data_IF_070338466284
#
_entry.id   IF_070338466284
#
_cell.length_a   1.000
_cell.length_b   1.000
_cell.length_c   1.000
_cell.angle_alpha   90.00
_cell.angle_beta   90.00
_cell.angle_gamma   90.00
#
_symmetry.space_group_name_H-M   'P 1'
#
loop_
_entity.id
_entity.type
_entity.pdbx_description
1 polymer ?
#
# COMPACT_ATOMS: atom_id res chain seq x y z
N UNK A 1 45.90 -46.67 -31.30
CA UNK A 1 45.12 -45.82 -32.13
C UNK A 1 44.25 -44.87 -31.82
N UNK A 2 43.17 -45.89 -30.90
CA UNK A 2 42.18 -45.21 -29.89
C UNK A 2 42.55 -43.73 -28.96
N UNK A 3 43.61 -43.47 -28.12
CA UNK A 3 43.74 -42.59 -27.56
C UNK A 3 44.72 -40.92 -28.72
N UNK A 4 44.53 -41.60 -29.61
CA UNK A 4 45.09 -40.13 -30.93
C UNK A 4 43.42 -39.72 -31.18
N UNK A 5 42.44 -40.81 -31.57
CA UNK A 5 41.15 -40.38 -31.86
C UNK A 5 40.28 -39.32 -30.69
N UNK A 6 40.63 -39.58 -29.59
CA UNK A 6 40.40 -39.17 -28.67
C UNK A 6 40.46 -37.47 -28.59
N UNK A 7 42.18 -37.87 -28.27
CA UNK A 7 42.45 -36.03 -28.36
C UNK A 7 42.04 -35.06 -29.67
N UNK A 8 42.03 -35.65 -30.84
CA UNK A 8 41.97 -35.44 -32.23
C UNK A 8 40.15 -34.65 -32.33
N UNK A 9 39.69 -35.83 -31.67
CA UNK A 9 37.69 -35.05 -31.02
C UNK A 9 38.13 -34.08 -30.36
N UNK A 10 38.88 -34.05 -29.28
CA UNK A 10 38.46 -33.20 -28.14
C UNK A 10 39.32 -32.04 -28.72
N UNK A 11 39.78 -32.01 -28.94
CA UNK A 11 40.61 -30.53 -29.97
C UNK A 11 39.51 -29.75 -31.13
N UNK A 12 39.06 -30.79 -31.84
CA UNK A 12 37.79 -29.95 -32.60
C UNK A 12 36.55 -29.56 -31.95
N UNK A 13 36.51 -30.48 -30.92
CA UNK A 13 35.10 -29.79 -30.02
C UNK A 13 35.78 -28.20 -29.04
N UNK A 14 37.09 -28.39 -29.03
CA UNK A 14 37.24 -27.25 -28.20
C UNK A 14 37.45 -26.37 -29.55
N UNK A 15 37.66 -26.39 -30.44
CA UNK A 15 38.34 -25.26 -31.68
C UNK A 15 37.05 -24.70 -32.27
N UNK A 16 35.49 -25.97 -32.01
CA UNK A 16 34.34 -25.22 -32.30
C UNK A 16 33.33 -24.40 -31.11
N UNK A 17 33.89 -25.26 -30.16
CA UNK A 17 33.27 -24.57 -28.78
C UNK A 17 33.62 -22.67 -28.21
N UNK A 18 35.22 -22.68 -28.81
CA UNK A 18 35.35 -21.06 -28.83
C UNK A 18 34.95 -20.00 -29.25
N UNK A 19 34.79 -20.23 -30.72
CA UNK A 19 33.82 -19.27 -31.75
C UNK A 19 32.47 -19.48 -31.48
N UNK A 20 31.68 -19.94 -30.55
CA UNK A 20 30.35 -20.56 -30.28
C UNK A 20 30.22 -19.63 -28.68
N UNK A 21 30.89 -19.72 -27.84
CA UNK A 21 31.14 -18.70 -26.78
C UNK A 21 31.83 -17.54 -26.62
N UNK A 22 32.45 -17.02 -28.04
CA UNK A 22 32.50 -15.51 -28.16
C UNK A 22 31.56 -15.20 -28.65
N UNK A 23 31.12 -15.84 -30.15
CA UNK A 23 29.61 -15.42 -30.47
C UNK A 23 28.62 -14.94 -29.57
N UNK A 24 28.01 -16.07 -29.15
CA UNK A 24 26.89 -15.54 -27.86
C UNK A 24 27.68 -15.01 -26.32
N UNK A 25 28.65 -15.21 -25.96
CA UNK A 25 28.84 -14.59 -24.80
C UNK A 25 29.65 -13.24 -24.65
N UNK A 26 30.15 -12.67 -26.08
CA UNK A 26 30.13 -11.64 -26.36
C UNK A 26 28.76 -10.47 -26.54
N UNK A 27 28.26 -10.83 -27.38
CA UNK A 27 27.04 -10.05 -27.32
C UNK A 27 26.22 -9.44 -26.14
N UNK A 28 26.23 -11.01 -25.34
CA UNK A 28 25.24 -10.97 -24.18
C UNK A 28 25.68 -10.39 -23.06
N UNK A 29 27.38 -10.39 -23.07
CA UNK A 29 28.52 -9.73 -21.94
C UNK A 29 28.06 -8.13 -22.33
N UNK A 30 28.18 -7.89 -23.63
CA UNK A 30 28.21 -6.45 -23.89
C UNK A 30 26.37 -6.24 -23.93
N UNK A 31 25.77 -6.68 -23.98
CA UNK A 31 23.84 -6.05 -23.96
C UNK A 31 23.84 -6.02 -22.08
N UNK A 32 24.04 -7.12 -21.23
CA UNK A 32 24.43 -6.76 -20.02
C UNK A 32 25.12 -5.40 -19.27
N UNK A 33 26.87 -5.10 -20.24
CA UNK A 33 27.61 -4.09 -19.60
C UNK A 33 26.56 -3.05 -20.10
N UNK A 34 26.10 -2.98 -21.21
CA UNK A 34 25.73 -1.78 -22.10
C UNK A 34 24.32 -1.38 -21.41
N UNK A 35 23.35 -2.28 -20.66
CA UNK A 35 22.60 -1.93 -19.62
C UNK A 35 22.78 -1.81 -18.19
N UNK A 36 24.05 -2.52 -17.48
CA UNK A 36 25.05 -1.78 -16.67
C UNK A 36 25.58 -0.68 -17.04
N UNK A 37 25.94 0.09 -17.81
CA UNK A 37 26.23 0.91 -18.22
C UNK A 37 25.31 2.58 -19.02
N UNK A 38 24.30 1.67 -18.98
CA UNK A 38 23.12 2.88 -19.08
C UNK A 38 22.47 2.92 -17.98
N UNK A 39 22.11 2.02 -16.66
CA UNK A 39 21.67 2.10 -15.29
C UNK A 39 22.73 2.92 -14.97
N UNK A 40 24.27 2.71 -14.97
CA UNK A 40 25.20 3.78 -14.12
C UNK A 40 25.15 5.46 -14.85
N UNK A 41 24.38 5.35 -16.06
CA UNK A 41 23.80 6.62 -16.07
C UNK A 41 23.10 7.13 -15.45
N UNK A 42 21.92 6.22 -15.34
CA UNK A 42 20.72 6.92 -14.70
C UNK A 42 20.97 6.98 -12.89
N UNK A 43 21.79 7.12 -12.27
CA UNK A 43 22.35 6.57 -11.05
C UNK A 43 23.26 7.06 -10.78
N UNK A 44 23.32 8.05 -9.03
CA UNK A 44 24.20 8.76 -8.80
C UNK A 44 24.87 7.82 -8.54
N UNK A 45 26.60 7.92 -7.84
CA UNK A 45 27.47 7.27 -6.95
C UNK A 45 26.90 7.05 -6.04
N UNK A 46 26.47 7.64 -5.29
CA UNK A 46 25.54 7.64 -3.80
C UNK A 46 24.35 6.34 -4.29
N UNK A 47 23.59 7.07 -5.57
CA UNK A 47 22.48 6.34 -5.53
C UNK A 47 23.01 4.39 -5.73
N UNK A 48 23.82 4.20 -6.14
CA UNK A 48 24.59 2.93 -6.83
C UNK A 48 24.95 2.39 -5.26
N UNK A 49 25.15 2.94 -4.41
CA UNK A 49 26.14 2.49 -3.16
C UNK A 49 24.75 1.67 -2.45
N UNK A 50 23.73 2.60 -2.51
CA UNK A 50 22.12 2.67 -1.68
C UNK A 50 21.44 1.07 -2.13
N UNK A 51 21.33 1.09 -3.78
CA UNK A 51 21.20 -0.13 -4.64
C UNK A 51 22.06 -1.27 -4.22
N UNK A 52 23.13 -1.24 -4.48
CA UNK A 52 24.33 -2.41 -3.67
C UNK A 52 23.91 -2.51 -2.17
N UNK A 53 23.84 -1.84 -1.61
CA UNK A 53 23.45 -2.58 0.04
C UNK A 53 21.72 -3.16 -0.14
N UNK A 54 20.80 -2.47 -1.06
CA UNK A 54 19.49 -3.06 -1.04
C UNK A 54 19.61 -4.67 -1.48
N UNK A 55 20.14 -4.99 -2.94
CA UNK A 55 20.16 -5.78 -3.40
C UNK A 55 20.86 -7.06 -2.72
N UNK A 56 22.33 -6.55 -1.76
CA UNK A 56 22.82 -7.42 -1.05
C UNK A 56 21.75 -8.04 0.26
N UNK A 57 21.10 -7.00 0.96
CA UNK A 57 20.10 -7.76 1.73
C UNK A 57 19.06 -8.72 0.93
N UNK A 58 18.75 -8.44 -0.21
CA UNK A 58 18.06 -9.79 -1.05
C UNK A 58 18.40 -10.74 -0.94
N UNK A 59 19.78 -10.62 -1.34
CA UNK A 59 20.17 -11.96 -2.09
C UNK A 59 20.32 -12.73 -0.64
N UNK A 60 20.26 -12.33 0.49
CA UNK A 60 20.82 -12.84 1.75
C UNK A 60 19.73 -13.65 2.47
N UNK A 61 18.45 -12.72 1.42
CA UNK A 61 17.34 -14.28 1.90
C UNK A 61 16.91 -14.86 0.90
N UNK A 62 17.55 -14.61 -0.54
CA UNK A 62 17.63 -15.91 -1.44
C UNK A 62 18.89 -17.14 -1.12
N UNK A 63 19.75 -16.45 -0.74
CA UNK A 63 21.26 -17.53 -0.77
C UNK A 63 21.41 -17.32 0.47
N UNK A 64 21.57 -16.68 1.08
CA UNK A 64 22.17 -16.55 2.32
C UNK A 64 21.57 -18.02 3.74
N UNK A 65 22.48 -17.97 4.42
CA UNK A 65 22.83 -18.90 5.57
C UNK A 65 21.59 -18.72 6.52
N UNK A 66 21.89 -17.32 6.86
CA UNK A 66 20.54 -16.40 7.49
C UNK A 66 20.14 -15.77 6.81
N UNK A 67 18.73 -15.23 7.09
CA UNK A 67 18.02 -14.48 6.99
C UNK A 67 18.36 -12.84 7.58
N UNK A 68 17.85 -12.15 6.40
CA UNK A 68 18.30 -10.37 7.00
C UNK A 68 17.34 -10.37 7.79
N UNK A 69 17.98 -9.36 8.54
CA UNK A 69 16.85 -8.40 9.31
C UNK A 69 15.56 -7.79 8.73
N UNK A 70 14.26 -7.75 9.34
CA UNK A 70 12.91 -7.93 8.60
C UNK A 70 12.99 -6.78 7.88
N UNK A 71 13.10 -5.38 8.87
CA UNK A 71 12.56 -4.25 8.51
C UNK A 71 13.71 -3.90 7.50
N UNK A 72 15.18 -4.33 7.73
CA UNK A 72 15.77 -4.10 6.64
C UNK A 72 15.79 -4.89 4.74
N UNK A 73 15.23 -5.49 5.17
CA UNK A 73 14.54 -6.58 3.90
C UNK A 73 13.39 -5.95 3.07
N UNK A 74 12.10 -5.32 4.09
CA UNK A 74 11.40 -4.38 3.69
C UNK A 74 11.82 -3.39 2.82
N UNK A 75 13.16 -2.46 3.33
CA UNK A 75 13.22 -1.18 2.78
C UNK A 75 13.59 -2.13 1.74
N UNK A 76 14.70 -2.90 1.72
CA UNK A 76 15.26 -3.22 0.47
C UNK A 76 14.63 -3.48 -0.28
N UNK A 77 13.27 -4.13 -0.26
CA UNK A 77 12.62 -5.08 -1.67
C UNK A 77 11.63 -3.69 -1.88
N UNK A 78 11.33 -2.50 -1.15
CA UNK A 78 11.19 -1.12 -2.06
C UNK A 78 12.09 -0.51 -2.27
N UNK A 79 13.30 -0.56 -1.88
CA UNK A 79 13.95 0.05 -2.86
C UNK A 79 14.49 -0.13 -3.87
N UNK A 80 14.23 -1.69 -4.09
CA UNK A 80 14.55 -2.42 -5.38
C UNK A 80 13.13 -2.88 -6.30
N UNK A 81 12.09 -2.43 -6.03
CA UNK A 81 10.69 -1.89 -6.70
C UNK A 81 11.11 -0.72 -6.99
N UNK A 82 11.34 0.30 -6.50
CA UNK A 82 11.32 2.36 -6.86
C UNK A 82 12.25 1.47 -8.07
N UNK A 83 13.36 0.85 -7.73
CA UNK A 83 14.46 1.33 -8.82
C UNK A 83 13.81 0.85 -10.41
N UNK A 84 13.36 -0.49 -10.51
CA UNK A 84 12.70 -0.97 -12.00
C UNK A 84 11.49 0.21 -12.31
N UNK A 85 10.69 0.68 -11.51
CA UNK A 85 9.44 1.77 -11.72
C UNK A 85 10.23 2.97 -12.41
N UNK A 86 11.01 3.33 -11.68
CA UNK A 86 12.04 4.80 -11.86
C UNK A 86 12.87 4.74 -13.33
N UNK A 87 13.38 3.10 -13.27
CA UNK A 87 13.81 2.73 -14.75
C UNK A 87 12.72 2.94 -15.93
N UNK A 88 11.77 2.53 -15.94
CA UNK A 88 10.60 2.79 -16.87
C UNK A 88 9.94 3.87 -17.16
N UNK A 89 10.11 4.36 -16.21
CA UNK A 89 9.75 5.87 -16.45
C UNK A 89 10.30 6.67 -16.94
N UNK A 90 11.62 6.99 -16.38
CA UNK A 90 12.62 7.26 -17.45
C UNK A 90 13.01 7.10 -19.04
N UNK A 91 12.53 5.77 -19.22
CA UNK A 91 12.69 5.14 -20.39
C UNK A 91 11.50 5.01 -21.31
N UNK A 92 10.20 5.71 -20.83
CA UNK A 92 8.62 6.09 -21.59
C UNK A 92 8.86 7.57 -21.70
N UNK A 93 9.21 8.69 -21.16
CA UNK A 93 8.90 9.90 -20.58
C UNK A 93 10.09 10.93 -20.19
N UNK A 94 9.83 12.08 -20.25
CA UNK A 94 10.65 13.28 -19.62
C UNK A 94 10.71 13.68 -17.91
N UNK A 95 11.49 12.38 -17.19
CA UNK A 95 11.58 12.22 -16.14
C UNK A 95 12.39 13.36 -15.45
N UNK A 96 12.20 14.61 -14.51
CA UNK A 96 13.07 15.07 -14.09
C UNK A 96 13.59 15.01 -12.65
N UNK A 97 13.08 14.47 -11.29
CA UNK A 97 13.23 13.86 -10.34
C UNK A 97 14.67 12.85 -10.76
N UNK A 98 15.03 12.93 -9.22
CA UNK A 98 16.38 12.17 -8.82
C UNK A 98 15.99 10.89 -8.62
N UNK A 99 16.52 9.96 -8.57
CA UNK A 99 15.85 8.89 -7.78
C UNK A 99 15.96 8.59 -6.46
N UNK A 100 16.72 9.67 -5.43
CA UNK A 100 16.44 9.78 -4.35
C UNK A 100 15.30 10.41 -4.21
N UNK A 101 14.96 11.58 -4.81
CA UNK A 101 13.50 12.22 -5.01
C UNK A 101 12.22 11.32 -5.03
N UNK A 102 12.13 10.27 -5.89
CA UNK A 102 11.35 9.41 -6.50
C UNK A 102 11.18 8.49 -5.22
N UNK A 103 12.69 7.75 -4.71
CA UNK A 103 12.74 6.67 -3.61
C UNK A 103 12.43 6.80 -2.09
N UNK A 104 12.37 8.65 -1.24
CA UNK A 104 12.51 8.73 -0.50
C UNK A 104 10.78 8.46 -0.01
N UNK A 105 10.13 8.77 -0.55
CA UNK A 105 8.69 8.68 -0.38
C UNK A 105 8.11 7.32 -0.12
N UNK A 106 8.56 6.74 -1.33
CA UNK A 106 8.24 5.14 -1.13
C UNK A 106 9.02 4.74 0.18
N UNK A 107 10.29 4.99 1.04
CA UNK A 107 10.97 4.51 1.69
C UNK A 107 9.92 4.62 3.24
N UNK A 108 9.24 5.48 2.95
CA UNK A 108 8.85 6.31 4.20
C UNK A 108 7.40 5.49 4.39
N UNK A 109 6.84 4.45 3.62
CA UNK A 109 6.01 4.33 3.54
C UNK A 109 6.19 2.69 4.09
N UNK A 110 7.36 1.75 4.10
CA UNK A 110 7.61 0.54 4.45
C UNK A 110 6.91 0.50 5.89
N UNK A 111 6.56 -0.34 6.28
CA UNK A 111 6.03 -1.38 7.47
C UNK A 111 7.50 -1.54 8.02
N UNK A 112 8.45 -0.70 8.71
CA UNK A 112 9.58 -0.96 9.66
C UNK A 112 9.67 -0.42 11.20
N UNK A 113 9.86 -1.70 12.20
CA UNK A 113 9.91 -1.26 13.24
C UNK A 113 11.22 -0.31 14.17
N UNK A 114 12.68 -0.75 13.84
CA UNK A 114 13.41 -0.03 13.65
C UNK A 114 13.88 0.94 12.79
N UNK A 115 13.32 2.23 12.41
CA UNK A 115 14.45 3.02 11.68
C UNK A 115 15.39 3.67 11.68
N UNK A 116 16.12 3.77 13.17
CA UNK A 116 17.40 4.06 13.44
C UNK A 116 18.00 2.41 12.56
N UNK A 117 18.03 1.80 12.86
CA UNK A 117 18.44 0.40 12.02
C UNK A 117 18.99 0.78 10.92
N UNK A 118 17.09 0.98 10.41
CA UNK A 118 17.28 1.04 8.41
C UNK A 118 18.18 2.53 8.65
N UNK A 119 18.10 3.93 9.02
CA UNK A 119 18.42 5.08 8.44
C UNK A 119 19.83 4.65 8.59
N UNK A 120 20.79 4.11 9.20
CA UNK A 120 21.88 3.75 9.74
C UNK A 120 22.72 2.71 8.79
N UNK A 121 22.17 1.46 8.49
CA UNK A 121 22.53 0.94 7.58
C UNK A 121 22.49 0.85 5.70
N UNK A 122 20.76 1.54 5.86
CA UNK A 122 21.35 2.76 4.35
C UNK A 122 21.87 3.69 4.24
N UNK A 123 22.49 4.29 5.31
CA UNK A 123 22.99 6.05 5.15
C UNK A 123 21.64 6.66 4.86
N UNK A 124 20.56 6.99 5.10
CA UNK A 124 19.39 7.12 4.52
C UNK A 124 19.27 9.03 5.01
N UNK A 125 20.21 9.09 6.19
CA UNK A 125 20.55 10.82 6.78
C UNK A 125 21.05 11.27 5.29
N UNK A 126 21.49 10.67 4.80
CA UNK A 126 22.77 11.62 3.84
C UNK A 126 21.81 12.15 2.20
N UNK A 127 20.78 11.57 2.47
CA UNK A 127 19.71 12.16 1.15
C UNK A 127 18.60 12.88 1.70
N UNK A 128 18.40 13.84 2.63
CA UNK A 128 17.16 14.17 2.89
C UNK A 128 17.62 15.58 3.86
N UNK A 129 17.04 16.55 3.66
CA UNK A 129 17.02 17.20 4.24
C UNK A 129 15.62 17.11 5.70
N UNK A 130 16.36 16.35 6.71
CA UNK A 130 15.64 15.97 7.75
C UNK A 130 16.03 17.58 8.64
N UNK A 131 15.19 18.57 8.61
CA UNK A 131 15.26 19.71 9.27
C UNK A 131 14.82 19.15 10.82
N UNK A 132 16.21 19.03 11.63
CA UNK A 132 15.58 18.81 12.82
C UNK A 132 15.44 19.89 13.68
N UNK A 133 14.33 20.37 14.17
CA UNK A 133 13.94 21.55 15.17
C UNK A 133 13.68 20.48 16.09
N UNK A 134 14.32 20.42 17.28
CA UNK A 134 14.18 19.93 18.75
C UNK A 134 14.24 21.25 19.54
N UNK A 135 13.39 21.95 19.33
CA UNK A 135 13.49 22.88 20.77
C UNK A 135 12.95 22.19 21.99
N UNK A 136 13.07 21.96 23.15
CA UNK A 136 12.41 21.37 24.44
C UNK A 136 11.54 22.61 25.09
N UNK A 137 9.95 22.40 25.07
CA UNK A 137 9.66 23.30 25.86
C UNK A 137 8.49 22.37 26.90
N UNK A 138 9.70 22.22 27.94
CA UNK A 138 8.71 21.11 29.28
C UNK A 138 7.45 21.83 29.75
N UNK A 139 7.53 23.25 29.49
CA UNK A 139 6.73 23.90 30.53
C UNK A 139 4.81 24.59 29.97
N UNK A 140 4.62 23.51 28.79
CA UNK A 140 3.21 23.67 28.38
C UNK A 140 2.13 22.52 28.85
N UNK A 141 2.65 21.19 29.20
CA UNK A 141 2.09 19.95 29.11
C UNK A 141 0.87 20.76 30.52
N UNK A 142 0.95 21.30 31.13
CA UNK A 142 -0.13 21.37 31.98
C UNK A 142 -1.24 22.49 31.95
N UNK A 143 -1.30 23.10 30.56
CA UNK A 143 -2.49 23.78 30.58
C UNK A 143 -2.96 23.61 29.58
N UNK A 144 -3.53 22.54 28.56
CA UNK A 144 -3.70 22.02 27.43
C UNK A 144 -4.67 21.19 27.67
N UNK A 145 -4.70 20.25 29.14
CA UNK A 145 -5.79 19.86 29.60
C UNK A 145 -7.13 19.81 29.91
N UNK A 146 -7.08 21.37 29.71
CA UNK A 146 -8.66 21.71 29.62
C UNK A 146 -9.06 21.79 28.23
N UNK A 147 -9.22 21.56 27.58
CA UNK A 147 -10.34 21.91 26.26
C UNK A 147 -10.80 20.70 25.10
N UNK A 148 -10.13 19.72 24.85
CA UNK A 148 -10.04 18.78 23.90
C UNK A 148 -11.45 17.60 24.71
N UNK A 149 -12.23 17.80 24.79
CA UNK A 149 -13.58 16.69 24.51
C UNK A 149 -13.32 16.23 23.22
N UNK A 150 -12.38 15.11 22.59
CA UNK A 150 -12.68 14.68 21.38
C UNK A 150 -13.97 13.65 21.36
N UNK A 151 -14.92 14.18 20.89
CA UNK A 151 -16.07 13.29 20.79
C UNK A 151 -15.89 12.05 19.41
N UNK A 152 -15.95 10.81 20.53
CA UNK A 152 -15.31 9.43 19.96
C UNK A 152 -15.98 9.18 18.72
N UNK A 153 -17.43 9.41 18.07
CA UNK A 153 -18.37 9.48 17.30
C UNK A 153 -18.23 10.34 16.65
N UNK A 154 -18.59 10.55 15.27
CA UNK A 154 -18.92 11.65 14.38
C UNK A 154 -20.88 11.73 14.61
N UNK A 155 -21.17 12.63 14.99
CA UNK A 155 -22.89 13.26 14.71
C UNK A 155 -23.46 13.26 13.67
N UNK A 156 -23.58 12.45 12.79
CA UNK A 156 -24.24 12.31 11.66
C UNK A 156 -25.37 11.55 11.81
N UNK A 157 -26.83 11.82 11.25
CA UNK A 157 -27.75 11.85 11.48
C UNK A 157 -27.56 10.67 9.88
N UNK A 158 -27.29 9.71 9.22
CA UNK A 158 -28.15 9.00 7.97
C UNK A 158 -26.92 8.94 7.20
N UNK A 159 -27.17 8.78 5.68
CA UNK A 159 -25.86 8.41 4.74
C UNK A 159 -24.95 9.66 4.27
N UNK A 160 -23.41 9.12 4.46
CA UNK A 160 -22.81 10.44 3.51
C UNK A 160 -22.56 10.16 1.99
N UNK A 161 -23.48 10.31 1.27
CA UNK A 161 -23.07 10.85 0.18
C UNK A 161 -22.25 11.86 -0.62
N UNK A 162 -21.16 11.71 -1.63
CA UNK A 162 -20.15 12.60 -1.90
C UNK A 162 -20.87 13.05 -2.96
N UNK A 163 -21.53 13.59 -3.27
CA UNK A 163 -22.43 13.91 -4.55
C UNK A 163 -21.83 14.33 -5.70
N UNK A 164 -20.40 15.09 -5.55
CA UNK A 164 -19.32 15.58 -7.05
C UNK A 164 -18.94 14.33 -7.05
N UNK A 165 -18.63 13.71 -6.24
CA UNK A 165 -17.97 12.30 -6.68
C UNK A 165 -18.70 10.99 -7.05
N UNK A 166 -20.16 11.06 -7.14
CA UNK A 166 -21.13 10.23 -6.77
C UNK A 166 -20.68 8.80 -6.23
N UNK A 167 -20.12 8.76 -5.27
CA UNK A 167 -19.60 7.89 -3.94
C UNK A 167 -20.17 7.92 -2.88
N UNK A 168 -20.70 6.54 -1.77
CA UNK A 168 -20.71 7.07 -1.03
C UNK A 168 -19.88 6.38 0.40
N UNK A 169 -20.08 6.96 1.24
CA UNK A 169 -18.95 6.46 2.65
C UNK A 169 -19.63 5.50 3.30
N UNK A 170 -19.15 3.81 3.68
CA UNK A 170 -20.17 3.14 4.33
C UNK A 170 -19.54 3.02 5.70
N UNK A 171 -18.26 3.49 5.99
CA UNK A 171 -17.74 3.28 7.20
C UNK A 171 -16.47 4.48 7.41
N UNK A 172 -16.55 4.91 8.44
CA UNK A 172 -15.02 5.65 9.09
C UNK A 172 -14.85 5.14 10.09
N UNK A 173 -13.13 4.64 9.93
CA UNK A 173 -12.48 4.39 11.33
C UNK A 173 -11.21 5.10 11.76
N UNK A 174 -11.09 6.06 13.05
CA UNK A 174 -9.85 6.47 13.14
C UNK A 174 -9.39 5.64 14.12
N UNK A 175 -7.66 5.42 14.10
CA UNK A 175 -6.93 4.76 15.33
C UNK A 175 -7.70 3.63 15.75
N UNK A 176 -8.18 2.62 14.41
CA UNK A 176 -8.54 1.82 15.01
C UNK A 176 -10.03 1.53 15.37
N UNK A 177 -10.53 2.78 16.16
CA UNK A 177 -11.88 2.45 16.57
C UNK A 177 -12.71 3.10 15.26
N UNK A 178 -13.75 2.91 15.10
CA UNK A 178 -15.37 2.89 14.55
C UNK A 178 -15.79 4.03 14.42
N UNK A 179 -15.74 5.43 13.75
CA UNK A 179 -16.30 6.47 13.98
C UNK A 179 -17.53 6.88 13.25
N UNK A 180 -17.75 6.75 12.31
CA UNK A 180 -19.13 6.63 11.67
C UNK A 180 -19.20 5.08 11.08
N UNK A 181 -20.22 4.64 10.77
CA UNK A 181 -21.14 3.31 10.01
C UNK A 181 -22.11 4.02 9.48
N UNK A 182 -22.44 3.64 7.92
CA UNK A 182 -23.72 4.69 7.40
C UNK A 182 -25.07 3.21 7.59
N UNK A 183 -25.85 3.87 7.99
CA UNK A 183 -26.89 3.19 8.59
C UNK A 183 -28.07 3.44 7.75
N UNK A 184 -28.18 4.23 6.46
CA UNK A 184 -29.43 4.29 5.36
C UNK A 184 -28.18 4.10 4.08
N UNK A 185 -27.47 3.03 3.89
CA UNK A 185 -27.12 2.60 3.22
C UNK A 185 -28.48 1.68 2.08
N UNK A 186 -29.22 0.99 2.39
CA UNK A 186 -30.36 0.33 1.61
C UNK A 186 -30.44 0.22 0.10
N UNK A 187 -30.01 1.90 -0.29
CA UNK A 187 -30.05 1.47 -1.72
C UNK A 187 -28.93 1.28 -2.44
N UNK A 188 -27.80 0.59 -1.92
CA UNK A 188 -26.40 0.40 -2.13
C UNK A 188 -26.41 -1.81 -2.39
N UNK A 189 -27.78 -1.67 -1.42
CA UNK A 189 -27.23 -3.27 -1.28
C UNK A 189 -29.06 -4.13 -2.65
N UNK A 190 -28.10 -5.21 -2.89
CA UNK A 190 -28.92 -6.06 -3.51
C UNK A 190 -29.27 -7.19 -2.38
N UNK A 191 -30.11 -7.86 -2.93
CA UNK A 191 -30.46 -8.99 -2.23
C UNK A 191 -30.15 -10.74 -3.39
N UNK A 192 -29.19 -11.13 -3.03
CA UNK A 192 -28.86 -12.26 -3.74
C UNK A 192 -29.97 -13.36 -3.82
N UNK A 193 -29.46 -14.64 -4.58
CA UNK A 193 -29.96 -15.52 -4.51
C UNK A 193 -30.74 -16.30 -3.06
N UNK A 194 -29.53 -16.16 -2.14
CA UNK A 194 -29.65 -16.95 -1.28
C UNK A 194 -30.12 -15.87 -0.14
N UNK A 195 -30.82 -14.75 -0.09
CA UNK A 195 -31.50 -13.96 0.53
C UNK A 195 -30.19 -12.91 1.35
N UNK A 196 -28.89 -13.22 0.84
CA UNK A 196 -27.87 -12.32 1.58
C UNK A 196 -27.84 -10.94 0.49
N UNK A 197 -27.60 -9.57 2.06
CA UNK A 197 -27.43 -8.45 1.75
C UNK A 197 -26.41 -8.68 0.51
N UNK A 198 -26.12 -8.06 -0.48
CA UNK A 198 -24.61 -7.66 -1.04
C UNK A 198 -24.50 -6.25 -1.78
N UNK A 199 -23.45 -5.86 -2.16
CA UNK A 199 -22.91 -4.33 -2.50
C UNK A 199 -23.01 -4.48 -4.17
N UNK A 200 -23.95 -3.81 -4.50
CA UNK A 200 -24.05 -3.63 -5.67
C UNK A 200 -22.81 -2.46 -6.31
N UNK A 201 -21.80 -3.05 -6.36
CA UNK A 201 -20.46 -2.55 -6.62
C UNK A 201 -19.23 -3.39 -6.13
N UNK A 202 -18.38 -2.01 -5.87
CA UNK A 202 -16.95 -2.28 -5.24
C UNK A 202 -16.53 -1.20 -4.29
N UNK A 203 -16.15 -1.75 -2.87
CA UNK A 203 -15.34 -0.37 -1.82
C UNK A 203 -13.69 -0.73 -2.01
N UNK A 204 -13.68 0.49 -1.56
CA UNK A 204 -11.89 1.04 -2.18
C UNK A 204 -11.47 1.31 -0.38
N UNK A 205 -11.03 1.03 0.42
CA UNK A 205 -10.79 1.69 2.08
C UNK A 205 -9.31 2.62 1.54
N UNK A 206 -10.26 3.93 1.51
CA UNK A 206 -8.70 5.44 1.45
C UNK A 206 -7.90 5.28 2.73
N UNK A 207 -6.92 5.02 2.85
CA UNK A 207 -5.95 5.39 4.15
C UNK A 207 -5.44 6.38 4.20
N UNK A 208 -5.85 6.73 5.16
CA UNK A 208 -4.99 8.64 5.33
C UNK A 208 -4.71 8.45 6.54
N UNK A 209 -2.70 8.72 6.43
CA UNK A 209 -1.75 8.74 7.21
C UNK A 209 -1.76 10.21 7.63
N UNK A 210 -1.36 10.18 8.91
CA UNK A 210 -1.03 12.38 9.20
C UNK A 210 0.50 11.87 9.31
N UNK A 211 1.13 12.88 8.96
CA UNK A 211 2.79 13.06 9.11
C UNK A 211 3.48 13.61 10.30
N UNK A 212 2.61 14.05 11.11
CA UNK A 212 3.15 14.71 12.22
C UNK A 212 2.57 13.77 13.73
N UNK A 213 1.35 13.79 13.31
CA UNK A 213 0.19 13.24 14.66
C UNK A 213 0.68 11.60 14.49
N UNK A 214 0.64 11.47 13.28
CA UNK A 214 0.26 9.90 13.42
C UNK A 214 -0.92 8.75 12.98
N UNK A 215 -1.51 10.04 12.90
CA UNK A 215 -3.44 9.26 12.93
C UNK A 215 -3.39 8.84 11.78
N UNK A 216 -4.47 7.49 12.03
CA UNK A 216 -4.36 6.41 10.81
C UNK A 216 -6.42 6.95 10.73
N UNK A 217 -6.38 7.39 9.68
CA UNK A 217 -8.20 7.10 9.17
C UNK A 217 -8.47 6.33 7.76
N UNK A 218 -9.18 5.50 8.49
CA UNK A 218 -9.84 4.29 6.98
C UNK A 218 -11.06 4.74 6.67
N UNK A 219 -11.36 5.37 5.47
CA UNK A 219 -12.79 5.37 4.76
C UNK A 219 -13.10 4.34 3.74
N UNK A 220 -13.58 3.79 4.05
CA UNK A 220 -14.33 2.51 3.20
C UNK A 220 -15.41 3.38 2.22
N UNK A 221 -14.60 3.71 1.23
CA UNK A 221 -15.94 4.44 -0.02
C UNK A 221 -16.71 3.06 -0.94
N UNK A 222 -17.86 3.15 -1.08
CA UNK A 222 -18.92 2.41 -2.05
C UNK A 222 -18.78 2.96 -3.19
N UNK A 223 -18.27 2.28 -4.63
CA UNK A 223 -18.28 2.56 -5.71
C UNK A 223 -19.57 1.55 -6.49
N UNK A 224 -20.33 2.28 -6.91
CA UNK A 224 -21.43 1.86 -7.86
C UNK A 224 -20.77 0.38 -8.87
N UNK A 225 -21.68 -0.10 -9.55
CA UNK A 225 -21.01 -1.28 -9.98
C UNK A 225 -20.51 -0.65 -11.93
N UNK A 226 -21.01 0.32 -12.18
CA UNK A 226 -20.39 0.77 -13.61
C UNK A 226 -19.23 1.74 -13.42
N UNK A 227 -18.63 2.16 -12.26
CA UNK A 227 -17.96 2.52 -12.04
C UNK A 227 -16.50 1.54 -11.15
N UNK A 228 -17.08 0.66 -10.75
CA UNK A 228 -16.60 -0.29 -10.18
C UNK A 228 -16.06 -1.20 -11.86
N UNK A 229 -17.11 -1.19 -12.39
CA UNK A 229 -16.57 -2.51 -13.90
C UNK A 229 -15.62 -1.12 -14.49
N UNK A 230 -15.91 -0.26 -14.80
CA UNK A 230 -14.99 0.90 -15.40
C UNK A 230 -13.39 0.63 -14.71
N UNK A 231 -12.91 0.90 -13.31
CA UNK A 231 -12.11 0.74 -12.71
C UNK A 231 -11.41 -0.50 -12.80
N UNK A 232 -12.20 -1.50 -12.42
CA UNK A 232 -11.74 -3.01 -12.15
C UNK A 232 -11.47 -4.01 -12.92
N UNK A 233 -12.32 -3.85 -13.60
CA UNK A 233 -12.43 -4.61 -14.90
C UNK A 233 -11.73 -4.82 -15.80
N UNK A 234 -11.68 -2.69 -16.32
CA UNK A 234 -11.24 -2.12 -18.01
C UNK A 234 -10.08 -2.04 -17.19
N UNK A 235 -9.14 -1.70 -15.93
CA UNK A 235 -8.81 -1.07 -15.31
C UNK A 235 -8.17 0.30 -16.18
N UNK A 236 -9.31 1.61 -16.23
CA UNK A 236 -9.23 2.40 -17.14
C UNK A 236 -9.46 3.89 -16.23
N UNK A 237 -8.47 4.76 -16.12
CA UNK A 237 -8.43 5.93 -15.06
C UNK A 237 -8.93 5.33 -13.63
N UNK A 238 -8.30 4.63 -13.12
CA UNK A 238 -8.45 4.31 -11.59
C UNK A 238 -7.32 5.46 -10.79
N UNK A 239 -6.19 5.62 -11.28
CA UNK A 239 -5.54 6.46 -10.29
C UNK A 239 -6.06 7.80 -10.39
N UNK A 240 -6.76 8.58 -11.25
CA UNK A 240 -7.68 9.53 -11.57
C UNK A 240 -8.76 9.49 -10.91
N UNK A 241 -9.64 8.67 -11.02
CA UNK A 241 -10.67 8.53 -9.78
C UNK A 241 -10.77 8.75 -8.91
N UNK A 242 -9.96 7.82 -8.51
CA UNK A 242 -9.37 7.82 -6.90
C UNK A 242 -8.95 9.25 -6.29
N UNK A 243 -7.97 9.52 -6.56
CA UNK A 243 -7.54 10.85 -6.63
C UNK A 243 -8.70 11.90 -6.72
N UNK A 244 -9.64 11.88 -7.42
CA UNK A 244 -10.52 12.88 -7.56
C UNK A 244 -11.59 12.48 -6.07
N UNK A 245 -11.92 11.45 -6.05
CA UNK A 245 -12.74 11.06 -4.85
C UNK A 245 -12.27 11.45 -3.33
N UNK A 246 -10.27 10.89 -3.42
CA UNK A 246 -9.99 11.33 -2.04
C UNK A 246 -9.92 12.83 -1.78
N UNK A 247 -9.59 13.67 -2.95
CA UNK A 247 -9.69 15.48 -3.12
C UNK A 247 -11.51 15.61 -2.33
N UNK A 248 -12.34 14.79 -3.18
CA UNK A 248 -13.82 14.92 -2.59
C UNK A 248 -14.36 15.02 -1.36
N UNK A 249 -13.47 13.70 -0.54
CA UNK A 249 -13.38 13.35 0.98
C UNK A 249 -12.77 14.32 1.43
N UNK A 250 -11.61 14.99 1.53
CA UNK A 250 -11.40 16.01 2.26
C UNK A 250 -11.82 16.71 1.89
N UNK A 251 -12.19 17.70 0.36
CA UNK A 251 -13.23 18.70 0.60
C UNK A 251 -14.74 18.47 1.64
N UNK A 252 -14.55 17.93 1.79
CA UNK A 252 -16.20 17.13 2.14
C UNK A 252 -15.96 17.66 3.73
N UNK A 253 -14.74 16.92 4.71
CA UNK A 253 -14.96 16.76 5.93
C UNK A 253 -14.22 17.79 6.50
N UNK A 254 -13.34 18.90 5.51
CA UNK A 254 -12.76 19.62 5.92
C UNK A 254 -13.25 21.50 5.76
N UNK A 255 -14.45 21.25 4.79
CA UNK A 255 -14.89 22.58 4.63
C UNK A 255 -16.08 22.42 5.17
N UNK A 256 -16.93 21.50 5.77
CA UNK A 256 -17.81 20.93 7.14
C UNK A 256 -17.53 21.13 7.99
N UNK A 257 -15.94 21.82 8.66
CA UNK A 257 -15.51 22.02 9.90
C UNK A 257 -15.62 20.43 10.77
N UNK A 258 -15.59 19.62 10.19
CA UNK A 258 -16.10 18.24 10.97
C UNK A 258 -14.58 17.82 11.05
N UNK A 259 -13.69 18.67 12.13
CA UNK A 259 -12.77 18.62 12.82
C UNK A 259 -12.15 17.79 13.40
N UNK A 260 -13.45 16.62 14.08
CA UNK A 260 -13.05 15.30 14.35
C UNK A 260 -12.93 13.99 13.45
N UNK A 261 -12.56 14.34 12.20
CA UNK A 261 -12.35 13.36 11.32
C UNK A 261 -11.13 13.83 10.61
N UNK A 262 -10.43 14.82 9.99
CA UNK A 262 -9.47 15.43 9.75
C UNK A 262 -8.80 16.29 10.35
N UNK A 263 -7.59 16.33 10.84
CA UNK A 263 -6.68 17.48 11.77
C UNK A 263 -6.50 18.78 10.02
N UNK A 264 -6.92 19.87 10.12
CA UNK A 264 -6.96 20.90 9.88
C UNK A 264 -5.13 21.30 9.25
N UNK A 265 -4.21 21.16 10.60
CA UNK A 265 -2.89 21.40 10.38
C UNK A 265 -2.05 20.41 10.16
N UNK A 266 -2.72 18.80 9.70
CA UNK A 266 -1.93 17.90 9.39
C UNK A 266 -1.78 17.63 7.78
N UNK A 267 -1.16 17.14 7.21
CA UNK A 267 -0.21 16.90 6.36
C UNK A 267 -0.80 15.13 5.99
N UNK A 268 -1.66 14.30 5.12
CA UNK A 268 -2.00 13.46 5.32
C UNK A 268 -1.09 12.65 3.73
N UNK A 269 -0.62 11.31 4.52
CA UNK A 269 -0.35 10.53 2.96
C UNK A 269 -1.78 9.78 2.60
N UNK A 270 -1.84 8.87 1.10
CA UNK A 270 -3.12 8.58 0.78
C UNK A 270 -2.71 7.75 0.29
N UNK A 271 -3.18 6.20 0.67
CA UNK A 271 -2.95 4.84 0.16
C UNK A 271 -4.30 4.19 -0.25
N UNK A 272 -4.49 3.40 -1.34
CA UNK A 272 -5.80 2.86 -1.68
C UNK A 272 -5.74 1.62 -1.61
N UNK A 273 -6.86 0.65 -0.76
CA UNK A 273 -6.89 -1.00 -0.35
C UNK A 273 -7.82 -1.02 -1.42
N UNK A 274 -7.49 -1.53 -2.44
CA UNK A 274 -8.33 -2.48 -3.87
C UNK A 274 -8.58 -3.96 -3.20
N UNK A 275 -9.78 -4.48 -3.98
CA UNK A 275 -11.19 -3.69 -4.23
C UNK A 275 -12.54 -5.22 -3.18
N UNK A 276 -13.13 -4.33 -2.36
CA UNK A 276 -14.13 -5.39 -1.54
C UNK A 276 -15.14 -5.78 -1.97
N UNK A 277 -15.12 -7.09 -2.23
CA UNK A 277 -16.74 -7.33 -2.41
C UNK A 277 -17.59 -6.87 -1.15
N UNK A 278 -18.91 -6.25 -0.68
CA UNK A 278 -19.54 -6.58 0.86
C UNK A 278 -20.37 -7.22 0.82
N UNK A 279 -20.30 -7.59 1.75
CA UNK A 279 -22.02 -8.32 2.31
C UNK A 279 -22.57 -7.39 3.82
N UNK A 280 -23.97 -7.54 3.59
CA UNK A 280 -24.10 -6.94 4.88
C UNK A 280 -25.20 -7.91 5.47
N UNK A 281 -24.99 -7.99 6.73
CA UNK A 281 -26.18 -8.60 8.26
C UNK A 281 -26.12 -8.08 9.18
N UNK A 282 -26.98 -8.05 9.83
CA UNK A 282 -27.29 -7.76 11.30
C UNK A 282 -26.73 -6.44 11.52
N UNK A 283 -26.57 -5.85 10.95
CA UNK A 283 -25.69 -4.23 11.36
C UNK A 283 -24.11 -4.27 10.95
N UNK A 284 -23.85 -5.62 10.12
CA UNK A 284 -22.30 -5.63 10.29
C UNK A 284 -22.66 -5.83 8.27
N UNK A 285 -20.79 -5.12 8.48
CA UNK A 285 -20.80 -5.38 6.98
C UNK A 285 -19.28 -6.11 7.11
N UNK A 286 -19.25 -7.14 6.00
CA UNK A 286 -18.18 -8.23 5.84
C UNK A 286 -17.67 -7.50 4.55
N UNK A 287 -16.82 -7.77 4.67
CA UNK A 287 -15.48 -6.69 2.52
C UNK A 287 -14.81 -7.90 3.18
N UNK A 288 -14.71 -8.51 1.76
CA UNK A 288 -13.19 -9.64 1.41
C UNK A 288 -12.65 -9.15 -0.13
N UNK A 289 -11.57 -9.09 -0.62
CA UNK A 289 -10.93 -8.54 -1.68
C UNK A 289 -11.47 -10.03 -2.32
N UNK A 290 -11.12 -9.87 -3.85
CA UNK A 290 -10.94 -10.81 -4.95
C UNK A 290 -9.95 -12.07 -4.28
N UNK A 291 -8.90 -11.77 -4.37
CA UNK A 291 -7.83 -12.80 -3.68
C UNK A 291 -8.02 -13.89 -2.70
N UNK A 292 -9.61 -13.14 -2.04
CA UNK A 292 -9.35 -13.71 -0.41
C UNK A 292 -8.42 -13.69 0.34
N UNK A 293 -6.89 -12.56 0.62
CA UNK A 293 -6.18 -12.41 1.36
C UNK A 293 -6.33 -11.57 2.47
N UNK A 294 -7.43 -10.54 2.30
CA UNK A 294 -7.84 -9.39 2.96
C UNK A 294 -8.78 -9.41 3.05
N UNK A 295 -9.46 -9.31 4.37
CA UNK A 295 -11.15 -9.42 4.68
C UNK A 295 -10.91 -8.58 6.37
N UNK A 296 -11.74 -7.33 5.92
CA UNK A 296 -12.65 -6.59 7.05
C UNK A 296 -14.34 -7.06 7.63
N UNK A 297 -14.38 -7.13 9.03
CA UNK A 297 -15.78 -7.46 9.57
C UNK A 297 -15.95 -5.98 10.70
N UNK A 298 -17.06 -4.81 10.20
CA UNK A 298 -17.17 -3.59 10.61
C UNK A 298 -18.57 -3.70 11.28
N UNK A 299 -18.75 -3.48 12.81
CA UNK A 299 -19.80 -2.83 13.22
C UNK A 299 -19.86 -1.75 13.51
N UNK A 300 -20.76 -0.88 14.31
CA UNK A 300 -21.02 -0.14 15.06
C UNK A 300 -20.15 0.38 16.31
N UNK A 301 -19.16 -0.77 16.75
CA UNK A 301 -18.64 -0.58 17.95
C UNK A 301 -17.18 -0.66 17.46
N UNK A 302 -16.71 -1.60 16.20
CA UNK A 302 -15.21 -2.74 16.51
C UNK A 302 -15.13 -2.76 14.92
N UNK A 303 -13.82 -3.06 14.58
CA UNK A 303 -13.33 -3.40 13.31
C UNK A 303 -12.70 -4.46 13.33
N UNK A 304 -12.28 -5.80 12.48
CA UNK A 304 -11.51 -6.71 12.68
C UNK A 304 -11.07 -6.40 11.21
N UNK A 305 -9.84 -6.98 11.58
CA UNK A 305 -8.70 -7.07 10.63
C UNK A 305 -7.73 -8.78 10.39
N UNK A 306 -8.15 -9.84 10.56
CA UNK A 306 -7.65 -10.92 11.06
C UNK A 306 -7.48 -11.87 9.66
N UNK A 307 -6.91 -12.98 9.87
CA UNK A 307 -7.17 -13.99 8.75
C UNK A 307 -8.79 -13.87 8.11
N UNK A 308 -8.71 -14.56 6.74
CA UNK A 308 -10.39 -14.24 6.01
C UNK A 308 -10.72 -15.19 6.56
N UNK A 309 -10.59 -16.16 6.96
CA UNK A 309 -11.49 -17.67 7.04
C UNK A 309 -12.26 -17.53 8.36
N UNK A 310 -10.76 -16.86 9.56
CA UNK A 310 -11.95 -16.60 11.09
C UNK A 310 -13.04 -15.33 10.92
N UNK A 311 -12.72 -14.45 9.85
CA UNK A 311 -13.36 -13.15 9.68
C UNK A 311 -15.27 -13.92 9.45
N UNK A 312 -14.81 -14.67 8.07
CA UNK A 312 -15.66 -15.13 7.18
C UNK A 312 -16.62 -15.87 8.07
N UNK A 313 -16.31 -17.22 8.50
CA UNK A 313 -16.99 -17.97 9.82
C UNK A 313 -17.74 -16.70 10.99
N UNK A 314 -16.68 -15.72 11.32
CA UNK A 314 -17.57 -14.84 12.48
C UNK A 314 -19.04 -14.54 11.86
N UNK A 315 -18.74 -13.63 10.79
CA UNK A 315 -19.82 -12.94 9.65
C UNK A 315 -21.15 -14.23 9.49
N UNK A 316 -20.88 -15.34 8.88
CA UNK A 316 -21.69 -16.50 8.36
C UNK A 316 -22.22 -17.34 9.66
N UNK A 317 -21.59 -17.36 11.07
CA UNK A 317 -22.27 -18.14 11.74
C UNK A 317 -23.41 -17.68 12.26
N UNK A 318 -24.40 -18.42 12.16
CA UNK A 318 -25.52 -18.14 12.89
C UNK A 318 -25.57 -17.49 14.25
N UNK A 319 -25.45 -16.37 15.00
CA UNK A 319 -25.60 -16.22 16.30
C UNK A 319 -27.26 -17.07 16.55
N UNK A 320 -27.12 -18.18 17.35
CA UNK A 320 -28.18 -18.49 17.81
C UNK A 320 -29.11 -16.86 18.54
N UNK A 321 -30.25 -17.08 17.50
CA UNK A 321 -31.55 -15.92 18.25
C UNK A 321 -31.54 -16.83 19.72
N UNK A 322 -31.14 -16.57 20.45
CA UNK A 322 -31.48 -16.67 21.85
C UNK A 322 -33.14 -16.56 21.83
N UNK A 323 -33.80 -17.48 21.31
CA UNK A 323 -34.97 -17.66 21.84
C UNK A 323 -35.26 -17.43 23.55
N UNK A 324 -35.88 -15.95 23.77
CA UNK A 324 -36.39 -16.11 25.10
C UNK A 324 -37.80 -16.72 25.00
N UNK A 325 -37.37 -17.90 25.21
CA UNK A 325 -39.12 -18.51 25.76
C UNK A 325 -39.76 -17.61 26.87
N UNK A 326 -40.53 -17.29 26.56
CA UNK A 326 -41.99 -16.82 27.37
C UNK A 326 -42.48 -17.74 27.82
#
# INVERSE_FOLDING_TARGET
>A
MANLLGKLIGIIINIIMIPIVLILAIPIGILKARRAQKSRLLFTGAEQTLLGKAQRTINMEEYGLLSPDRDLLEVAKCIESARCDYQIIKSRERFDSTFTDFLIPRINNCHVVDWNNVMRFFELSDYAQFEENFEFIEDSVEKLIQGNIVEDKLKVSGGIRLEEAEVDILAIVRDNKVVYLNSEAEHLFVIDKDGDEKLDGRVVNFVFSGQLEGEHIELFVAFDDSDSYTMFTLKMGIMERLNYVAQAIFKHFVAAGLKNIFSTTENYFIQYIYTFKVYRKNGKYFMVNNSQTQAYLIDDSSIMRDDVDKIKSAFWSKRNVTKNFV
#
